data_IF_951827619079
#
_entry.id   IF_951827619079
#
_cell.length_a   1.000
_cell.length_b   1.000
_cell.length_c   1.000
_cell.angle_alpha   90.00
_cell.angle_beta   90.00
_cell.angle_gamma   90.00
#
_symmetry.space_group_name_H-M   'P 1'
#
loop_
_entity.id
_entity.type
_entity.pdbx_description
1 polymer ?
#
# COMPACT_ATOMS: atom_id res chain seq x y z
N UNK A 1 12.68 27.23 -26.63
CA UNK A 1 13.46 25.87 -26.11
C UNK A 1 12.57 25.89 -25.21
N UNK A 2 11.06 24.91 -25.39
CA UNK A 2 10.51 24.23 -24.13
C UNK A 2 11.11 23.23 -23.40
N UNK A 3 11.49 23.41 -21.98
CA UNK A 3 12.13 22.45 -21.16
C UNK A 3 10.79 21.77 -21.22
N UNK A 4 10.52 20.48 -21.79
CA UNK A 4 9.48 19.57 -21.56
C UNK A 4 9.37 19.33 -20.18
N UNK A 5 8.44 19.59 -19.12
CA UNK A 5 8.26 19.04 -17.74
C UNK A 5 7.77 17.65 -17.55
N UNK A 6 9.15 17.06 -16.92
CA UNK A 6 9.39 15.47 -16.62
C UNK A 6 7.91 15.21 -16.33
N UNK A 7 7.48 14.42 -17.57
CA UNK A 7 5.80 13.45 -16.88
C UNK A 7 6.01 12.39 -15.72
N UNK A 8 5.17 12.34 -14.81
CA UNK A 8 5.16 11.77 -13.96
C UNK A 8 5.79 9.87 -14.29
N UNK A 9 6.65 9.87 -13.39
CA UNK A 9 6.95 8.32 -13.38
C UNK A 9 6.60 7.62 -12.45
N UNK A 10 5.67 6.78 -12.40
CA UNK A 10 5.06 5.97 -11.26
C UNK A 10 5.95 5.07 -10.57
N UNK A 11 7.03 4.18 -11.14
CA UNK A 11 8.45 3.08 -10.96
C UNK A 11 8.96 4.27 -9.81
N UNK A 12 9.23 5.85 -10.52
CA UNK A 12 10.24 6.38 -9.72
C UNK A 12 9.82 6.70 -8.64
N UNK A 13 8.16 7.07 -8.33
CA UNK A 13 7.57 7.81 -7.54
C UNK A 13 7.23 6.14 -6.42
N UNK A 14 6.77 5.34 -6.73
CA UNK A 14 6.78 3.71 -6.22
C UNK A 14 8.28 3.87 -5.58
N UNK A 15 9.34 3.71 -5.53
CA UNK A 15 11.12 3.71 -5.02
C UNK A 15 10.96 4.36 -4.19
N UNK A 16 10.83 6.10 -4.32
CA UNK A 16 10.72 6.81 -3.72
C UNK A 16 9.91 6.68 -2.58
N UNK A 17 8.58 6.43 -2.72
CA UNK A 17 7.71 6.09 -1.47
C UNK A 17 8.07 5.08 -0.27
N UNK A 18 8.79 3.52 -1.23
CA UNK A 18 8.95 2.42 -0.36
C UNK A 18 10.29 2.68 0.30
N UNK A 19 10.96 3.73 -0.02
CA UNK A 19 12.32 3.72 0.36
C UNK A 19 12.34 5.09 2.09
N UNK A 20 11.21 5.67 1.53
CA UNK A 20 10.64 6.57 2.40
C UNK A 20 9.94 5.92 3.92
N UNK A 21 9.41 4.85 3.82
CA UNK A 21 8.38 4.30 4.54
C UNK A 21 9.94 3.63 5.24
N UNK A 22 10.87 2.44 4.69
CA UNK A 22 11.45 1.85 4.98
C UNK A 22 12.67 2.65 6.12
N UNK A 23 12.50 3.59 6.26
CA UNK A 23 13.46 4.75 7.22
C UNK A 23 12.17 5.07 7.98
N UNK A 24 10.85 5.40 7.85
CA UNK A 24 10.08 5.96 9.32
C UNK A 24 9.72 5.10 9.82
N UNK A 25 9.74 3.76 9.02
CA UNK A 25 8.84 2.59 10.09
C UNK A 25 9.86 1.72 10.75
N UNK A 26 10.55 1.73 11.80
CA UNK A 26 11.15 1.18 12.55
C UNK A 26 11.30 0.02 13.60
N UNK A 27 9.72 -0.13 13.57
CA UNK A 27 9.38 -1.69 14.32
C UNK A 27 7.93 -2.00 13.73
N UNK A 28 7.46 -2.73 14.25
CA UNK A 28 6.06 -3.43 13.64
C UNK A 28 4.71 -2.25 13.39
N UNK A 29 4.05 -2.45 12.56
CA UNK A 29 3.23 -1.44 11.99
C UNK A 29 2.29 -2.30 11.94
N UNK A 30 0.99 -1.48 11.72
CA UNK A 30 -0.86 -1.99 11.30
C UNK A 30 -0.81 -1.38 10.31
N UNK A 31 -1.67 -2.14 9.45
CA UNK A 31 -2.52 -1.32 7.99
C UNK A 31 -3.75 -1.77 8.33
N UNK A 32 -4.96 -1.33 8.06
CA UNK A 32 -6.47 -1.38 7.73
C UNK A 32 -6.27 -1.54 5.99
N UNK A 33 -6.16 -2.91 5.50
CA UNK A 33 -6.71 -3.10 4.38
C UNK A 33 -7.82 -3.69 3.60
N UNK A 34 -9.00 -2.62 3.42
CA UNK A 34 -10.13 -3.01 3.37
C UNK A 34 -11.22 -3.59 1.96
N UNK A 35 -9.96 -3.59 0.87
CA UNK A 35 -10.35 -4.73 -0.47
C UNK A 35 -10.33 -3.55 -1.20
N UNK A 36 -10.72 -2.07 -0.60
CA UNK A 36 -10.22 -1.18 -1.91
C UNK A 36 -8.84 -0.78 -2.55
N UNK A 37 -8.60 -0.10 -3.58
CA UNK A 37 -8.01 0.04 -4.26
C UNK A 37 -6.73 0.66 -3.54
N UNK A 38 -7.22 1.75 -2.70
CA UNK A 38 -6.43 2.73 -2.11
C UNK A 38 -5.42 2.25 -0.91
N UNK A 39 -6.44 1.66 -0.21
CA UNK A 39 -5.60 0.38 1.19
C UNK A 39 -5.06 -0.49 0.85
N UNK A 40 -5.06 -1.43 -0.77
CA UNK A 40 -4.84 -2.49 -0.88
C UNK A 40 -3.56 -1.97 -1.55
N UNK A 41 -3.18 -0.89 -1.94
CA UNK A 41 -1.67 -0.09 -2.57
C UNK A 41 -1.14 0.45 -1.72
N UNK A 42 -1.36 0.96 -0.85
CA UNK A 42 -0.77 1.43 0.32
C UNK A 42 0.14 0.11 1.71
N UNK A 43 -0.58 -0.99 1.71
CA UNK A 43 -0.16 -2.31 2.43
C UNK A 43 0.45 -3.03 1.28
N UNK A 44 0.37 -3.19 -0.43
CA UNK A 44 1.60 -3.73 -0.73
C UNK A 44 2.97 -2.74 -0.86
N UNK A 45 3.17 -1.29 -0.61
CA UNK A 45 4.22 -0.65 -0.34
C UNK A 45 4.76 -0.42 0.94
N UNK A 46 3.92 -0.74 1.51
CA UNK A 46 4.05 -0.51 3.02
C UNK A 46 4.92 -2.18 3.69
N UNK A 47 4.43 -3.23 2.77
CA UNK A 47 4.81 -4.82 2.23
C UNK A 47 6.04 -4.86 1.72
N UNK A 48 6.52 -3.83 0.80
CA UNK A 48 7.78 -4.13 0.03
C UNK A 48 8.61 -3.44 1.13
N UNK A 49 8.14 -2.08 1.89
CA UNK A 49 9.16 -1.59 2.96
C UNK A 49 9.40 -2.69 4.41
N UNK A 50 8.75 -3.10 4.88
CA UNK A 50 9.35 -3.44 6.41
C UNK A 50 8.77 -5.17 6.32
N UNK A 51 8.31 -5.74 5.02
CA UNK A 51 8.16 -7.33 5.31
C UNK A 51 7.36 -7.92 6.48
N UNK A 52 7.77 -8.66 7.53
CA UNK A 52 7.47 -9.53 8.61
C UNK A 52 6.74 -8.35 9.74
N UNK A 53 7.64 -7.08 9.12
CA UNK A 53 7.26 -6.25 10.61
C UNK A 53 5.71 -5.37 10.33
N UNK A 54 5.20 -5.73 8.86
CA UNK A 54 3.81 -5.41 9.00
C UNK A 54 3.19 -5.90 9.12
N UNK A 55 1.75 -5.72 10.04
CA UNK A 55 -0.23 -6.32 10.12
C UNK A 55 -0.65 -5.95 9.45
N UNK A 56 -1.20 -6.43 8.30
CA UNK A 56 -2.50 -5.78 7.55
C UNK A 56 -3.47 -6.96 8.04
N UNK A 57 -4.43 -5.81 8.90
CA UNK A 57 -6.08 -6.42 8.83
C UNK A 57 -6.80 -5.69 7.89
N UNK A 58 -7.39 -7.44 7.96
CA UNK A 58 -8.95 -6.75 7.14
C UNK A 58 -10.06 -7.19 8.21
N UNK A 59 -11.00 -6.52 7.98
CA UNK A 59 -12.65 -6.45 8.94
C UNK A 59 -13.42 -6.73 7.52
N UNK A 60 -14.00 -7.89 7.99
CA UNK A 60 -15.32 -8.25 7.23
C UNK A 60 -16.43 -7.40 8.22
N UNK A 61 -16.79 -6.60 7.66
CA UNK A 61 -18.11 -5.35 7.98
C UNK A 61 -19.79 -6.03 7.71
N UNK A 62 -19.88 -7.65 7.48
CA UNK A 62 -21.03 -7.81 6.98
C UNK A 62 -21.81 -7.35 5.62
N UNK A 63 -21.31 -6.44 5.13
CA UNK A 63 -21.61 -5.61 4.49
C UNK A 63 -21.17 -5.40 2.85
N UNK A 64 -19.83 -6.13 2.74
CA UNK A 64 -19.49 -6.95 1.59
C UNK A 64 -20.02 -7.41 0.52
N UNK A 65 -19.22 -6.93 -0.78
CA UNK A 65 -19.97 -7.44 -1.87
C UNK A 65 -20.10 -9.29 -1.84
N UNK A 66 -20.96 -9.57 -2.76
CA UNK A 66 -20.77 -11.24 -2.82
C UNK A 66 -19.21 -11.74 -3.58
N UNK A 67 -18.80 -12.39 -2.77
CA UNK A 67 -17.34 -12.98 -2.58
C UNK A 67 -15.98 -11.80 -1.95
N UNK A 68 -16.20 -10.64 -2.26
CA UNK A 68 -15.21 -9.93 -2.05
C UNK A 68 -14.25 -9.99 -1.00
N UNK A 69 -15.45 -10.82 0.75
CA UNK A 69 -14.41 -10.80 1.60
C UNK A 69 -13.44 -12.04 1.58
N UNK A 70 -13.44 -13.32 0.57
CA UNK A 70 -12.97 -13.92 0.28
C UNK A 70 -12.13 -13.85 -1.41
N UNK A 71 -12.24 -13.15 -2.01
CA UNK A 71 -10.81 -12.50 -2.50
C UNK A 71 -10.01 -11.14 -1.81
N UNK A 72 -10.65 -10.81 -0.59
CA UNK A 72 -9.45 -9.69 -0.13
C UNK A 72 -8.44 -10.52 0.76
N UNK A 73 -9.19 -11.84 1.06
CA UNK A 73 -8.38 -12.00 2.95
C UNK A 73 -7.68 -12.97 2.67
#
# INVERSE_FOLDING_TARGET
MVKTMAFFNPEKFTNEAVAKLKTELSDKAIIAASGGVDSTVAAVLAAKAVKDNLLAIYVDTGYMRLGESDYVS
#
